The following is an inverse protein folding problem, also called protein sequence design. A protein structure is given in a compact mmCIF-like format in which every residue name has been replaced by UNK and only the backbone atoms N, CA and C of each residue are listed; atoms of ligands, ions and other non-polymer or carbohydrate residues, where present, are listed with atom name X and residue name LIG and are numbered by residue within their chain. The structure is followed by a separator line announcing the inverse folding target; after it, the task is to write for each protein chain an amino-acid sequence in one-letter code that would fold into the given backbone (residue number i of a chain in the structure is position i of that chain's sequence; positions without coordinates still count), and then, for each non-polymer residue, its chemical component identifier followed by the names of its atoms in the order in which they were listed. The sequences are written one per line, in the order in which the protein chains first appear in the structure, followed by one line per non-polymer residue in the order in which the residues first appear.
data_IF_550424024282
#
_entry.id   IF_550424024282
#
_cell.length_a   1.000
_cell.length_b   1.000
_cell.length_c   1.000
_cell.angle_alpha   90.00
_cell.angle_beta   90.00
_cell.angle_gamma   90.00
#
_symmetry.space_group_name_H-M   'P 1'
#
loop_
_entity.id
_entity.type
_entity.pdbx_description
1 polymer ?
#
# COMPACT_ATOMS: atom_id res chain seq x y z
N UNK A 1 -2.12 10.07 -25.17
CA UNK A 1 -1.04 10.47 -24.11
C UNK A 1 -1.24 10.36 -22.94
N UNK A 2 0.08 9.17 -22.21
CA UNK A 2 -0.52 8.51 -20.61
C UNK A 2 0.50 9.86 -19.65
N UNK A 3 0.79 10.87 -20.20
CA UNK A 3 1.58 11.62 -19.19
C UNK A 3 1.40 12.84 -19.14
N UNK A 4 1.05 13.59 -17.90
CA UNK A 4 0.14 14.42 -17.94
C UNK A 4 0.61 15.70 -16.51
N UNK A 5 1.98 14.88 -16.54
CA UNK A 5 3.12 15.78 -15.52
C UNK A 5 3.41 17.89 -16.15
N UNK A 6 3.59 17.84 -17.40
CA UNK A 6 3.21 19.17 -18.32
C UNK A 6 1.78 20.05 -17.72
N UNK A 7 0.45 19.27 -17.87
CA UNK A 7 -0.54 20.15 -18.33
C UNK A 7 -0.70 19.74 -16.47
N UNK A 8 -0.62 19.26 -15.47
CA UNK A 8 -0.67 19.38 -14.24
C UNK A 8 0.34 20.89 -13.76
N UNK A 9 1.48 21.08 -14.88
CA UNK A 9 2.14 22.42 -14.07
C UNK A 9 1.99 23.46 -14.80
N UNK A 10 1.22 23.47 -15.92
CA UNK A 10 0.08 24.37 -16.08
C UNK A 10 -0.83 24.87 -15.25
N UNK A 11 -1.28 24.25 -14.59
CA UNK A 11 -3.05 24.52 -13.93
C UNK A 11 -2.84 25.41 -12.64
N UNK A 12 -3.02 26.57 -13.13
CA UNK A 12 -3.32 27.85 -12.46
C UNK A 12 -4.49 28.28 -11.85
N UNK A 13 -4.82 28.76 -10.62
CA UNK A 13 -6.23 29.38 -9.90
C UNK A 13 -7.33 28.39 -10.58
N UNK A 14 -7.13 27.12 -10.21
CA UNK A 14 -8.66 26.44 -10.79
C UNK A 14 -8.83 25.68 -9.02
N UNK A 15 -10.12 25.07 -9.01
CA UNK A 15 -10.58 24.45 -8.67
C UNK A 15 -10.24 22.82 -8.55
N UNK A 16 -9.66 22.25 -7.70
CA UNK A 16 -9.18 20.77 -8.03
C UNK A 16 -9.75 19.78 -6.79
N UNK A 17 -10.99 19.02 -7.21
CA UNK A 17 -11.30 18.05 -6.27
C UNK A 17 -10.33 16.59 -6.70
N UNK A 18 -9.53 16.02 -5.00
CA UNK A 18 -9.05 15.14 -5.17
C UNK A 18 -10.07 14.15 -4.98
N UNK A 19 -10.19 12.66 -5.23
CA UNK A 19 -11.17 11.28 -4.90
C UNK A 19 -10.14 10.55 -4.50
N UNK A 20 -10.56 9.81 -3.46
CA UNK A 20 -10.18 8.57 -2.84
C UNK A 20 -11.26 7.73 -3.25
N UNK A 21 -11.77 6.86 -3.88
CA UNK A 21 -12.90 6.10 -3.92
C UNK A 21 -12.86 4.86 -2.91
N UNK A 22 -14.18 4.18 -2.59
CA UNK A 22 -14.57 2.60 -2.05
C UNK A 22 -13.92 2.11 -2.77
N UNK A 23 -13.28 0.74 -1.95
CA UNK A 23 -12.72 -0.37 -2.03
C UNK A 23 -13.82 -1.19 -2.22
N UNK A 24 -13.79 -2.22 -3.16
CA UNK A 24 -14.74 -2.87 -3.34
C UNK A 24 -14.05 -4.06 -3.38
N UNK A 25 -13.94 -5.19 -2.53
CA UNK A 25 -13.17 -6.29 -1.70
C UNK A 25 -14.02 -6.92 -1.17
N UNK A 26 -13.14 -8.53 -1.28
CA UNK A 26 -13.53 -9.52 -0.27
C UNK A 26 -13.24 -8.72 1.36
N UNK A 27 -11.74 -8.81 1.67
CA UNK A 27 -11.44 -7.86 2.58
C UNK A 27 -10.43 -6.97 2.23
N UNK A 28 -10.92 -5.66 3.50
CA UNK A 28 -9.89 -4.26 3.85
C UNK A 28 -9.32 -3.97 4.98
N UNK A 29 -8.40 -3.81 4.71
CA UNK A 29 -7.48 -3.47 6.26
C UNK A 29 -6.83 -2.34 6.33
N UNK A 30 -7.68 -1.39 7.11
CA UNK A 30 -6.54 -0.19 7.32
C UNK A 30 -5.24 -0.44 7.94
N UNK A 31 -4.20 -0.33 7.00
CA UNK A 31 -2.81 -0.84 7.35
C UNK A 31 -2.56 1.44 7.29
N UNK A 32 -2.93 2.29 8.02
CA UNK A 32 -2.68 3.62 8.10
C UNK A 32 -3.05 4.44 6.40
N UNK A 33 -4.28 3.63 5.32
CA UNK A 33 -4.26 3.72 4.27
C UNK A 33 -4.83 4.68 3.20
N UNK A 34 -4.30 6.31 3.95
CA UNK A 34 -4.37 7.19 3.10
C UNK A 34 -3.63 7.15 1.59
N UNK A 35 -4.78 7.97 0.79
CA UNK A 35 -4.29 7.90 -0.56
C UNK A 35 -2.73 9.14 -1.02
N UNK A 36 -1.80 8.20 -0.11
CA UNK A 36 -0.35 9.58 -0.52
C UNK A 36 -0.31 10.34 -1.08
N UNK A 37 0.07 9.70 -2.14
CA UNK A 37 0.39 10.06 -3.53
C UNK A 37 -0.82 11.34 -4.09
N UNK A 38 -1.81 10.99 -4.17
CA UNK A 38 -3.08 12.12 -4.40
C UNK A 38 -2.24 13.12 -3.23
N UNK A 39 -2.87 12.93 -1.95
CA UNK A 39 -2.47 14.11 -1.08
C UNK A 39 -0.98 14.93 -1.01
N UNK A 40 0.17 14.33 -1.89
CA UNK A 40 1.47 15.06 -2.13
C UNK A 40 1.18 15.81 -3.89
N UNK A 41 -0.19 15.26 -4.50
CA UNK A 41 -0.78 16.09 -5.75
C UNK A 41 -1.18 17.33 -5.43
N UNK A 42 -2.08 17.35 -4.77
CA UNK A 42 -2.44 18.21 -4.40
C UNK A 42 -2.46 19.22 -3.38
N UNK A 43 -1.01 18.86 -2.98
CA UNK A 43 -0.34 19.95 -1.92
C UNK A 43 0.93 20.86 -2.84
N UNK A 44 1.34 20.03 -4.15
CA UNK A 44 1.53 20.47 -5.37
C UNK A 44 1.35 21.21 -6.08
N UNK A 45 0.04 20.96 -6.39
CA UNK A 45 -1.14 22.06 -6.78
C UNK A 45 -1.61 23.02 -5.94
N UNK A 46 -1.76 23.06 -5.05
CA UNK A 46 -2.12 24.26 -3.95
C UNK A 46 -1.06 25.03 -3.77
N UNK A 47 0.71 25.07 -4.35
CA UNK A 47 1.74 25.68 -3.95
C UNK A 47 1.79 26.69 -5.74
N UNK A 48 1.03 25.82 -6.80
CA UNK A 48 0.88 26.44 -7.75
C UNK A 48 -0.53 27.45 -7.65
N UNK A 49 -0.83 27.73 -6.43
CA UNK A 49 -1.91 28.90 -6.20
C UNK A 49 -3.54 27.97 -6.61
N UNK A 50 -3.60 26.76 -6.64
CA UNK A 50 -5.16 26.08 -6.88
C UNK A 50 -5.64 26.21 -5.74
N UNK A 51 -6.94 26.13 -5.79
CA UNK A 51 -7.49 25.29 -4.43
C UNK A 51 -7.80 24.17 -4.61
N UNK A 52 -7.83 23.51 -3.30
CA UNK A 52 -7.93 21.98 -3.34
C UNK A 52 -8.93 21.29 -2.15
N UNK A 53 -9.67 20.35 -2.89
CA UNK A 53 -10.37 19.42 -1.87
C UNK A 53 -10.32 18.29 -2.10
N UNK A 54 -10.60 17.72 -1.16
CA UNK A 54 -10.61 16.30 -0.96
C UNK A 54 -11.45 15.59 -0.27
N UNK A 55 -12.07 14.16 -1.37
CA UNK A 55 -13.62 13.47 -0.95
C UNK A 55 -12.34 12.02 -0.63
N UNK A 56 -11.98 11.82 0.69
CA UNK A 56 -12.06 10.26 0.77
C UNK A 56 -12.52 9.71 1.45
N UNK A 57 -13.20 8.48 0.29
CA UNK A 57 -14.56 7.70 1.12
C UNK A 57 -13.88 6.07 1.85
N UNK A 58 -12.40 6.28 1.95
CA UNK A 58 -12.21 4.90 2.86
C UNK A 58 -12.08 6.05 4.83
N UNK A 59 -11.66 7.57 4.41
CA UNK A 59 -11.44 8.21 5.71
C UNK A 59 -12.92 8.65 5.92
N UNK A 60 -14.18 8.67 5.81
CA UNK A 60 -15.16 9.24 5.83
C UNK A 60 -15.91 7.89 5.94
N UNK A 61 -15.47 6.84 5.28
CA UNK A 61 -16.16 5.59 5.60
C UNK A 61 -15.43 4.63 6.99
N UNK A 62 -14.85 5.59 7.75
CA UNK A 62 -14.80 4.98 8.87
C UNK A 62 -15.98 4.12 10.27
N UNK A 63 -15.63 3.21 11.09
CA UNK A 63 -16.52 2.49 11.82
C UNK A 63 -16.14 3.00 13.17
N UNK A 64 -15.30 1.94 13.55
CA UNK A 64 -15.00 1.83 14.81
C UNK A 64 -13.42 2.04 15.03
N UNK A 65 -12.88 2.54 16.11
CA UNK A 65 -11.24 2.60 16.34
C UNK A 65 -10.65 1.40 16.43
N UNK A 66 -9.54 0.94 16.24
CA UNK A 66 -8.51 0.28 16.23
C UNK A 66 -7.38 1.03 16.80
N UNK A 67 -6.28 0.07 16.85
CA UNK A 67 -5.04 0.85 17.67
C UNK A 67 -4.15 1.74 16.83
N UNK A 68 -3.39 2.21 17.40
CA UNK A 68 -2.51 3.55 16.35
C UNK A 68 -3.04 4.34 15.37
N UNK A 69 -4.24 4.82 15.62
CA UNK A 69 -5.29 5.62 15.39
C UNK A 69 -5.90 5.34 14.10
N UNK A 70 -5.69 3.80 14.00
CA UNK A 70 -6.50 3.26 12.40
C UNK A 70 -8.09 2.72 12.84
N UNK A 71 -8.72 2.64 11.88
CA UNK A 71 -10.33 2.30 11.99
C UNK A 71 -10.19 0.96 11.48
N UNK A 72 -11.58 0.47 11.21
CA UNK A 72 -12.22 -0.45 11.11
C UNK A 72 -13.29 0.45 10.04
N UNK A 73 -13.28 0.05 8.28
CA UNK A 73 -14.66 0.89 7.92
C UNK A 73 -15.71 0.19 7.90
N UNK A 74 -16.60 1.13 7.87
CA UNK A 74 -17.86 0.76 6.71
C UNK A 74 -17.86 -0.16 5.86
N UNK A 75 -18.72 -1.61 6.17
CA UNK A 75 -19.05 -1.88 4.38
C UNK A 75 -20.26 -2.81 4.47
N UNK A 76 -20.56 -2.16 2.68
CA UNK A 76 -22.04 -2.74 2.79
C UNK A 76 -21.72 -4.23 2.08
N UNK A 77 -22.37 -4.87 2.23
CA UNK A 77 -22.68 -6.56 1.15
C UNK A 77 -23.15 -6.17 -0.11
N UNK A 78 -22.49 -6.90 -1.06
CA UNK A 78 -22.79 -6.45 -2.29
C UNK A 78 -22.88 -8.17 -3.11
N UNK A 79 -23.36 -7.85 -4.74
CA UNK A 79 -23.37 -8.76 -5.20
C UNK A 79 -22.12 -8.93 -5.79
N UNK A 80 -21.29 -9.83 -6.46
CA UNK A 80 -20.47 -10.21 -7.01
C UNK A 80 -20.06 -10.68 -8.39
N UNK A 81 -19.12 -9.20 -8.68
CA UNK A 81 -19.23 -9.43 -10.23
C UNK A 81 -19.05 -10.71 -11.01
N UNK A 82 -19.24 -10.92 -12.51
CA UNK A 82 -18.99 -12.49 -13.08
C UNK A 82 -17.87 -13.42 -12.62
N UNK A 83 -16.68 -12.62 -12.86
CA UNK A 83 -15.53 -13.11 -12.07
C UNK A 83 -15.10 -13.59 -10.89
N UNK A 84 -16.14 -13.36 -10.07
CA UNK A 84 -16.11 -13.87 -8.43
C UNK A 84 -17.28 -14.43 -8.67
N UNK A 85 -18.41 -14.94 -9.21
CA UNK A 85 -19.84 -15.54 -9.01
C UNK A 85 -19.13 -16.60 -8.11
N UNK A 86 -18.55 -17.48 -8.67
CA UNK A 86 -18.27 -18.63 -8.11
C UNK A 86 -17.58 -18.90 -6.90
N UNK A 87 -16.79 -17.95 -6.51
CA UNK A 87 -15.65 -17.53 -5.23
C UNK A 87 -17.10 -17.98 -3.64
N UNK A 88 -16.81 -19.07 -2.59
CA UNK A 88 -17.65 -18.83 -1.67
C UNK A 88 -17.39 -17.94 -0.50
N UNK A 89 -17.37 -16.67 -0.90
CA UNK A 89 -16.66 -15.39 -0.09
C UNK A 89 -17.91 -14.24 0.04
N UNK A 90 -17.81 -13.65 0.70
CA UNK A 90 -18.86 -12.49 0.66
C UNK A 90 -17.58 -11.24 0.61
N UNK A 91 -18.75 -10.65 -0.96
CA UNK A 91 -17.45 -9.48 -1.40
C UNK A 91 -18.77 -7.93 -0.54
N UNK A 92 -17.74 -7.24 -0.75
CA UNK A 92 -18.34 -5.94 -0.01
C UNK A 92 -17.82 -4.57 -0.82
N UNK A 93 -18.49 -3.29 -0.76
CA UNK A 93 -18.08 -2.30 -0.82
C UNK A 93 -17.68 -1.35 0.34
N UNK A 94 -16.45 -1.51 0.87
CA UNK A 94 -15.86 -0.84 2.10
C UNK A 94 -15.90 1.06 1.64
N UNK A 95 -15.81 1.72 2.55
CA UNK A 95 -16.30 3.06 2.67
C UNK A 95 -17.22 3.88 2.67
N UNK A 96 -17.49 5.33 2.52
CA UNK A 96 -18.30 5.89 2.71
C UNK A 96 -19.96 5.44 1.84
N UNK A 97 -21.04 6.04 2.11
CA UNK A 97 -21.89 5.31 1.44
C UNK A 97 -22.76 5.86 0.35
N UNK A 98 -23.04 5.68 -0.95
CA UNK A 98 -24.25 6.35 -1.89
C UNK A 98 -24.23 7.76 -1.53
N UNK A 99 -25.42 7.55 -0.74
CA UNK A 99 -25.92 9.19 -0.54
C UNK A 99 -25.37 9.71 0.39
N UNK A 100 -24.57 9.31 0.94
CA UNK A 100 -23.13 10.42 1.45
C UNK A 100 -22.13 10.52 0.57
N UNK A 101 -21.71 10.30 -0.64
CA UNK A 101 -21.12 10.65 -1.65
C UNK A 101 -21.51 11.38 -2.41
N UNK A 102 -22.91 11.34 -2.62
CA UNK A 102 -23.90 12.46 -3.47
C UNK A 102 -24.31 13.49 -2.66
N UNK A 103 -24.13 13.38 -1.40
CA UNK A 103 -24.29 14.55 -0.15
C UNK A 103 -23.40 15.06 -0.23
N UNK A 104 -22.50 14.78 -0.17
CA UNK A 104 -20.84 15.40 -0.29
C UNK A 104 -20.40 16.48 -1.59
N UNK A 105 -20.63 15.81 -2.51
CA UNK A 105 -21.06 16.03 -4.28
C UNK A 105 -21.57 17.74 -4.14
N UNK A 106 -23.15 17.41 -3.88
CA UNK A 106 -23.74 18.51 -3.66
C UNK A 106 -23.94 19.43 -3.09
N UNK A 107 -23.02 19.43 -1.65
CA UNK A 107 -22.36 20.29 -1.23
C UNK A 107 -20.88 20.87 -1.59
N UNK A 108 -20.09 20.13 -2.70
CA UNK A 108 -18.53 21.11 -3.15
C UNK A 108 -19.01 21.60 -4.43
N UNK A 109 -18.06 22.89 -4.43
CA UNK A 109 -18.31 23.41 -5.26
C UNK A 109 -17.64 23.38 -6.90
N UNK A 110 -18.38 23.49 -8.07
CA UNK A 110 -18.13 22.70 -8.78
C UNK A 110 -16.55 22.89 -9.41
N UNK A 111 -16.38 22.00 -9.56
CA UNK A 111 -14.55 22.07 -9.61
C UNK A 111 -14.07 22.25 -11.32
N UNK A 112 -13.06 22.70 -11.68
CA UNK A 112 -12.36 22.92 -13.01
C UNK A 112 -11.88 21.68 -13.54
N UNK A 113 -11.29 20.73 -11.98
CA UNK A 113 -10.47 19.23 -12.84
C UNK A 113 -10.74 18.40 -11.03
N UNK A 114 -11.10 16.80 -12.05
CA UNK A 114 -11.09 16.02 -10.55
C UNK A 114 -9.93 15.12 -10.96
N UNK A 115 -9.55 14.65 -9.91
CA UNK A 115 -8.32 13.64 -9.55
C UNK A 115 -8.80 12.65 -8.84
N UNK A 116 -8.99 11.23 -9.49
CA UNK A 116 -8.93 10.19 -9.16
C UNK A 116 -8.21 9.25 -8.94
N UNK A 117 -8.04 8.67 -7.54
CA UNK A 117 -6.42 7.46 -7.23
C UNK A 117 -7.08 6.42 -7.25
N UNK A 118 -6.36 5.23 -7.70
CA UNK A 118 -6.54 3.64 -7.62
C UNK A 118 -5.00 3.04 -7.12
N UNK A 119 -5.22 2.94 -5.60
CA UNK A 119 -4.26 1.54 -5.13
C UNK A 119 -3.64 -0.15 -5.64
N UNK A 120 -5.03 -0.19 -6.23
CA UNK A 120 -4.94 -1.87 -6.44
C UNK A 120 -5.51 -1.82 -7.97
N UNK A 121 -4.92 -3.00 -8.44
CA UNK A 121 -5.18 -3.07 -9.86
C UNK A 121 -7.00 -3.62 -10.09
N UNK A 122 -7.09 -4.44 -8.92
CA UNK A 122 -8.56 -4.80 -8.96
C UNK A 122 -9.79 -4.06 -8.31
N UNK A 123 -9.19 -2.73 -7.66
CA UNK A 123 -10.05 -1.72 -7.12
C UNK A 123 -11.21 -1.46 -8.07
N UNK A 124 -10.80 -1.41 -9.18
CA UNK A 124 -11.03 -0.58 -10.32
C UNK A 124 -12.87 -0.73 -10.47
N UNK A 125 -13.47 -1.05 -9.78
CA UNK A 125 -15.46 -1.58 -9.56
C UNK A 125 -15.33 0.01 -8.64
N UNK A 126 -14.52 0.34 -7.64
CA UNK A 126 -14.01 1.77 -7.30
C UNK A 126 -14.05 3.38 -8.01
N UNK A 127 -13.61 2.61 -8.31
CA UNK A 127 -13.12 4.13 -9.81
C UNK A 127 -14.48 4.07 -10.59
N UNK A 128 -14.60 3.03 -11.07
CA UNK A 128 -16.20 3.25 -11.76
C UNK A 128 -17.29 3.84 -11.57
N UNK A 129 -17.46 2.90 -10.10
CA UNK A 129 -18.49 4.14 -9.25
C UNK A 129 -18.49 5.48 -8.85
N UNK A 130 -16.97 5.62 -8.89
CA UNK A 130 -17.29 6.98 -8.63
C UNK A 130 -17.75 7.66 -9.92
N UNK A 131 -16.43 7.22 -10.69
CA UNK A 131 -17.05 8.15 -12.28
C UNK A 131 -18.46 8.49 -12.60
N UNK A 132 -18.93 6.90 -12.17
CA UNK A 132 -20.68 7.46 -13.06
C UNK A 132 -21.37 8.02 -11.58
N UNK A 133 -21.03 8.44 -10.61
CA UNK A 133 -21.65 8.93 -9.96
C UNK A 133 -21.27 10.61 -10.08
N UNK A 134 -20.12 10.94 -10.07
CA UNK A 134 -19.27 12.36 -10.35
C UNK A 134 -19.64 12.71 -11.32
N UNK A 135 -19.86 12.11 -12.45
CA UNK A 135 -20.06 12.76 -13.71
C UNK A 135 -21.42 13.87 -14.08
N UNK A 136 -22.52 13.41 -13.09
CA UNK A 136 -24.12 13.48 -12.52
C UNK A 136 -24.18 14.99 -11.92
N UNK A 137 -23.35 15.07 -10.87
CA UNK A 137 -22.81 16.42 -10.33
C UNK A 137 -21.81 17.13 -11.01
N UNK A 138 -21.23 16.59 -11.90
CA UNK A 138 -19.93 17.91 -12.58
C UNK A 138 -19.77 16.97 -14.08
N UNK A 139 -20.46 17.32 -15.12
CA UNK A 139 -20.97 16.70 -16.31
C UNK A 139 -19.34 17.21 -16.92
N UNK A 140 -18.90 18.33 -16.56
CA UNK A 140 -18.74 19.55 -17.51
C UNK A 140 -16.84 19.29 -17.42
N UNK A 141 -16.49 18.86 -15.58
CA UNK A 141 -15.23 18.64 -14.80
C UNK A 141 -14.72 17.36 -15.59
N UNK A 142 -13.70 17.65 -16.20
CA UNK A 142 -12.45 16.64 -16.51
C UNK A 142 -12.38 16.08 -15.85
N UNK A 143 -12.27 14.39 -15.74
CA UNK A 143 -12.36 13.62 -14.43
C UNK A 143 -10.20 12.92 -15.04
N UNK A 144 -9.37 13.24 -14.20
CA UNK A 144 -7.88 12.55 -14.77
C UNK A 144 -7.66 11.52 -13.64
N UNK A 145 -7.83 9.82 -14.15
CA UNK A 145 -7.67 8.89 -12.98
C UNK A 145 -5.93 8.21 -13.00
N UNK A 146 -5.24 8.37 -12.33
CA UNK A 146 -4.03 7.86 -11.91
C UNK A 146 -3.92 6.82 -10.68
N UNK A 147 -2.81 6.58 -9.92
CA UNK A 147 -2.11 5.88 -9.02
C UNK A 147 -1.97 4.63 -9.70
N UNK A 148 -1.21 3.80 -9.08
CA UNK A 148 -1.01 2.71 -9.11
C UNK A 148 -1.58 1.11 -10.38
N UNK A 149 -3.40 1.23 -10.21
CA UNK A 149 -4.19 0.76 -10.90
C UNK A 149 -3.80 1.32 -12.25
N UNK A 150 -3.71 2.82 -12.54
CA UNK A 150 -3.67 3.40 -13.95
C UNK A 150 -2.16 3.23 -14.79
N UNK A 151 -1.37 3.15 -13.87
CA UNK A 151 -0.11 2.67 -14.57
C UNK A 151 0.22 1.11 -14.77
N UNK A 152 -0.41 0.29 -13.85
CA UNK A 152 -0.34 -1.11 -14.34
C UNK A 152 -1.78 -1.58 -15.43
N UNK A 153 -2.26 -1.08 -15.70
CA UNK A 153 -4.04 -1.26 -16.01
C UNK A 153 -3.98 -0.69 -17.36
N UNK A 154 -3.15 0.38 -18.12
CA UNK A 154 -3.16 1.50 -18.91
C UNK A 154 -4.52 1.45 -19.55
N UNK A 155 -5.02 0.29 -20.51
CA UNK A 155 -5.93 -0.13 -21.36
C UNK A 155 -7.40 -0.56 -20.88
N UNK A 156 -6.72 -0.65 -19.78
CA UNK A 156 -8.05 -0.87 -18.62
C UNK A 156 -8.66 0.04 -18.32
N UNK A 157 -8.01 0.97 -17.60
CA UNK A 157 -7.74 2.40 -16.73
C UNK A 157 -8.85 3.15 -17.69
N UNK A 158 -8.59 3.44 -19.10
CA UNK A 158 -9.17 4.25 -20.29
C UNK A 158 -10.59 4.00 -20.43
N UNK A 159 -11.05 2.31 -20.22
CA UNK A 159 -12.46 2.08 -20.37
C UNK A 159 -13.32 2.25 -19.12
N UNK A 160 -12.72 2.95 -18.51
CA UNK A 160 -13.39 3.04 -17.03
C UNK A 160 -14.09 4.96 -16.89
N UNK A 161 -14.24 5.77 -18.13
CA UNK A 161 -14.43 6.69 -18.07
C UNK A 161 -14.06 7.97 -17.92
N UNK A 162 -12.82 7.73 -17.83
CA UNK A 162 -12.10 9.24 -17.50
C UNK A 162 -11.61 10.16 -18.99
N UNK A 163 -11.41 11.20 -18.48
CA UNK A 163 -11.09 11.75 -19.66
C UNK A 163 -9.64 11.85 -19.85
N UNK A 164 -8.70 11.75 -19.36
CA UNK A 164 -7.15 11.65 -19.09
C UNK A 164 -6.66 10.14 -18.39
N UNK A 165 -6.27 10.08 -18.64
CA UNK A 165 -5.21 8.55 -17.44
C UNK A 165 -3.26 8.86 -17.17
N UNK A 166 -3.45 9.18 -15.99
CA UNK A 166 -1.89 9.29 -15.91
C UNK A 166 -1.12 7.86 -15.90
N UNK A 167 -0.48 7.26 -16.54
CA UNK A 167 0.16 6.15 -16.89
C UNK A 167 1.40 5.76 -16.44
N UNK A 168 2.45 7.37 -16.77
CA UNK A 168 3.51 7.60 -15.78
C UNK A 168 3.53 7.91 -14.81
N UNK A 169 4.80 7.31 -13.61
CA UNK A 169 5.53 8.40 -12.59
C UNK A 169 5.20 10.01 -12.71
N UNK A 170 4.91 11.00 -12.23
CA UNK A 170 4.43 12.35 -11.99
C UNK A 170 5.84 13.26 -11.37
N UNK A 171 6.35 13.60 -12.67
CA UNK A 171 7.98 14.54 -12.06
C UNK A 171 7.34 15.63 -11.70
N UNK A 172 7.37 15.82 -10.32
CA UNK A 172 7.04 16.65 -9.43
C UNK A 172 7.40 16.96 -8.02
N UNK A 173 7.67 18.40 -7.45
CA UNK A 173 8.42 18.39 -5.96
C UNK A 173 7.10 17.94 -4.96
N UNK A 174 7.72 16.76 -4.01
CA UNK A 174 7.12 15.94 -2.96
C UNK A 174 7.87 17.52 -1.36
N UNK A 175 6.62 18.22 -1.33
CA UNK A 175 6.80 18.88 -0.09
C UNK A 175 6.02 18.40 1.00
N UNK A 176 4.84 17.99 1.43
CA UNK A 176 4.05 17.64 2.03
C UNK A 176 2.66 16.81 1.93
N UNK A 177 1.69 15.52 2.38
CA UNK A 177 0.76 15.32 2.28
C UNK A 177 0.42 16.64 2.97
N UNK A 178 -1.14 17.08 1.80
CA UNK A 178 -2.08 17.94 2.48
C UNK A 178 -3.20 17.41 3.74
N UNK A 179 -2.38 16.95 4.80
CA UNK A 179 -3.33 16.13 5.90
C UNK A 179 -4.31 17.35 6.40
N UNK A 180 -4.09 18.31 6.14
CA UNK A 180 -5.24 19.78 6.74
C UNK A 180 -6.50 19.15 5.92
N UNK A 181 -6.50 18.63 4.57
CA UNK A 181 -7.82 18.21 3.55
C UNK A 181 -8.74 17.45 4.97
N UNK A 182 -8.07 16.41 5.87
CA UNK A 182 -8.63 15.78 6.91
C UNK A 182 -9.15 16.50 8.13
N UNK A 183 -10.52 17.22 8.69
CA UNK A 183 -11.02 17.59 9.46
C UNK A 183 -9.95 17.31 10.84
N UNK A 184 -9.77 16.13 11.30
CA UNK A 184 -9.02 15.40 12.56
C UNK A 184 -8.56 13.85 12.00
N UNK A 185 -7.57 14.55 11.48
CA UNK A 185 -6.04 13.02 11.07
C UNK A 185 -6.19 12.43 12.51
N UNK A 186 -5.72 11.59 12.35
CA UNK A 186 -5.41 10.68 13.93
C UNK A 186 -4.24 9.92 13.70
N UNK A 187 -3.79 9.97 12.48
CA UNK A 187 -2.25 9.77 12.33
C UNK A 187 -1.67 10.26 11.00
N UNK A 188 -0.48 10.59 11.13
CA UNK A 188 0.63 10.74 9.65
C UNK A 188 0.94 9.86 8.63
N UNK A 189 1.09 9.87 7.69
CA UNK A 189 1.83 9.15 6.95
C UNK A 189 3.18 10.36 6.15
N UNK A 190 4.04 9.26 5.47
CA UNK A 190 5.08 10.01 5.21
C UNK A 190 6.21 8.77 3.80
N UNK A 191 7.07 8.76 2.85
CA UNK A 191 7.88 8.36 2.59
C UNK A 191 9.35 8.84 2.53
N UNK A 192 10.49 8.69 2.82
CA UNK A 192 11.12 9.20 2.58
C UNK A 192 12.58 8.76 1.77
N UNK A 193 11.97 7.83 0.50
CA UNK A 193 12.43 7.73 -0.74
C UNK A 193 11.27 6.70 -1.76
N UNK A 194 11.27 7.31 -2.67
CA UNK A 194 10.38 6.51 -3.82
C UNK A 194 10.88 5.56 -4.86
N UNK A 195 10.00 4.28 -4.80
CA UNK A 195 11.01 3.03 -5.88
C UNK A 195 11.72 2.42 -4.90
N UNK A 196 12.21 1.14 -5.28
CA UNK A 196 13.25 0.28 -4.47
C UNK A 196 14.47 -0.44 -5.07
N UNK A 197 15.73 0.03 -5.06
CA UNK A 197 16.48 -0.68 -5.84
C UNK A 197 16.51 -1.95 -6.11
N UNK A 198 16.15 -2.60 -5.58
CA UNK A 198 16.10 -4.19 -5.76
C UNK A 198 14.81 -4.27 -6.78
N UNK A 199 15.22 -5.55 -7.31
CA UNK A 199 14.18 -6.36 -8.51
C UNK A 199 13.78 -7.40 -8.33
N UNK A 200 12.39 -7.42 -7.28
CA UNK A 200 12.01 -8.44 -7.19
C UNK A 200 10.78 -9.03 -8.10
N UNK A 201 11.14 -10.68 -8.54
CA UNK A 201 10.20 -10.82 -9.48
C UNK A 201 8.65 -10.91 -9.61
N UNK A 202 7.99 -10.97 -8.44
CA UNK A 202 6.72 -10.55 -8.63
C UNK A 202 6.41 -9.50 -8.18
N UNK A 203 7.47 -8.01 -7.96
CA UNK A 203 7.22 -6.80 -7.20
C UNK A 203 7.33 -6.05 -8.48
N UNK A 204 5.99 -4.55 -8.39
CA UNK A 204 6.33 -3.53 -9.42
C UNK A 204 6.72 -2.44 -9.22
N UNK A 205 7.26 -2.40 -7.80
CA UNK A 205 8.27 -1.39 -7.15
C UNK A 205 8.98 -0.56 -8.51
N UNK A 206 10.37 -1.27 -9.80
CA UNK A 206 10.99 -0.87 -10.40
C UNK A 206 9.98 -0.54 -11.66
N UNK A 207 8.68 -1.28 -11.68
CA UNK A 207 7.88 -0.37 -13.26
C UNK A 207 7.42 0.84 -12.64
N UNK A 208 6.32 0.98 -11.50
CA UNK A 208 5.57 1.72 -10.87
C UNK A 208 7.27 3.21 -10.85
N UNK A 209 8.27 3.30 -10.32
CA UNK A 209 9.00 3.94 -10.16
C UNK A 209 10.50 3.30 -10.35
N UNK A 210 11.02 4.16 -11.80
CA UNK A 210 12.21 3.44 -12.59
C UNK A 210 13.19 3.30 -11.81
N UNK A 211 13.48 4.85 -11.29
CA UNK A 211 14.76 5.31 -10.60
C UNK A 211 14.21 5.09 -8.82
N UNK A 212 15.49 4.68 -8.01
CA UNK A 212 15.69 5.14 -6.78
C UNK A 212 15.47 6.10 -6.10
N UNK A 213 15.21 7.23 -5.55
CA UNK A 213 15.06 8.29 -5.30
C UNK A 213 14.77 8.43 -3.92
N UNK A 214 16.08 9.24 -2.73
CA UNK A 214 15.80 9.56 -1.35
C UNK A 214 15.25 10.91 -1.52
N UNK A 215 14.41 11.44 -0.36
CA UNK A 215 14.15 12.59 0.07
C UNK A 215 15.07 12.77 0.82
N UNK A 216 15.37 14.31 0.48
CA UNK A 216 15.76 14.96 1.82
C UNK A 216 15.86 15.57 3.30
N UNK A 217 16.37 14.94 4.14
CA UNK A 217 15.90 14.63 5.70
C UNK A 217 15.40 15.47 5.85
N UNK A 218 16.11 16.80 5.84
CA UNK A 218 15.52 17.61 6.25
C UNK A 218 13.56 18.67 5.85
N UNK A 219 13.40 18.11 4.26
CA UNK A 219 12.08 17.85 3.82
C UNK A 219 11.05 17.25 4.33
N UNK A 220 11.76 15.41 4.64
CA UNK A 220 11.02 14.69 5.85
C UNK A 220 10.75 15.46 7.21
N UNK A 221 11.88 16.10 8.08
CA UNK A 221 11.17 16.63 8.91
C UNK A 221 10.37 17.42 9.18
N UNK A 222 10.71 18.37 7.98
CA UNK A 222 9.43 19.58 7.43
C UNK A 222 7.86 19.38 7.49
N UNK A 223 7.90 17.89 6.71
CA UNK A 223 6.62 17.26 6.49
C UNK A 223 6.13 16.83 7.99
N UNK A 224 7.11 15.91 8.55
CA UNK A 224 6.32 15.34 9.84
C UNK A 224 6.22 16.46 10.84
N UNK A 225 7.33 17.79 11.10
CA UNK A 225 6.75 18.88 11.83
C UNK A 225 5.19 19.00 11.81
N UNK A 226 4.76 19.72 10.38
CA UNK A 226 3.36 19.65 9.66
C UNK A 226 2.28 18.79 10.28
N UNK A 227 2.79 17.51 10.33
CA UNK A 227 1.96 16.38 10.52
C UNK A 227 1.86 16.01 12.16
N UNK A 228 2.99 16.81 13.12
CA UNK A 228 2.99 16.51 14.67
C UNK A 228 2.08 17.66 14.93
N UNK A 229 1.78 18.79 14.30
CA UNK A 229 0.59 20.16 14.23
C UNK A 229 -0.76 19.38 14.85
N UNK A 230 -0.73 18.65 14.26
CA UNK A 230 -2.24 18.21 14.88
C UNK A 230 -2.29 17.14 16.13
N UNK A 231 -3.01 17.88 17.35
CA UNK A 231 -2.69 17.04 18.54
C UNK A 231 -3.39 15.83 18.60
N UNK A 232 -4.57 15.04 17.47
CA UNK A 232 -4.70 13.80 17.58
C UNK A 232 -3.59 13.07 16.68
N UNK A 233 -3.01 13.72 15.86
CA UNK A 233 -1.78 12.96 15.45
C UNK A 233 -0.95 12.43 16.71
N UNK A 234 -0.78 10.99 16.80
CA UNK A 234 0.05 10.69 17.49
C UNK A 234 1.36 9.30 17.10
N UNK A 235 0.69 8.72 15.74
CA UNK A 235 1.44 7.21 14.63
C UNK A 235 2.05 8.27 13.53
N UNK A 236 2.83 7.55 12.64
CA UNK A 236 3.27 8.18 11.46
C UNK A 236 3.82 6.61 10.71
N UNK A 237 3.00 6.82 9.61
CA UNK A 237 3.36 5.10 8.60
C UNK A 237 4.32 5.90 7.77
N UNK A 238 5.18 5.09 8.03
CA UNK A 238 6.23 4.66 6.20
C UNK A 238 6.16 4.04 5.14
N UNK A 239 5.91 4.53 4.05
CA UNK A 239 5.57 3.73 3.02
C UNK A 239 6.61 3.54 1.86
N UNK A 240 7.87 4.08 2.48
CA UNK A 240 9.18 3.17 1.72
C UNK A 240 8.85 2.12 1.34
N UNK A 241 9.22 1.93 0.00
CA UNK A 241 9.77 0.22 -0.32
C UNK A 241 10.69 -0.07 0.46
N UNK A 242 11.66 0.50 0.41
CA UNK A 242 13.34 0.43 1.10
C UNK A 242 13.58 1.14 1.99
N UNK A 243 13.01 1.01 2.67
CA UNK A 243 13.47 2.81 4.17
C UNK A 243 14.70 1.91 4.73
N UNK A 244 15.53 0.79 4.72
CA UNK A 244 16.48 0.68 5.10
C UNK A 244 17.60 0.32 4.29
N UNK A 245 17.54 0.62 3.11
CA UNK A 245 18.89 0.17 1.80
C UNK A 245 19.21 1.52 2.18
N UNK A 246 20.69 1.40 2.49
CA UNK A 246 21.48 2.37 2.37
C UNK A 246 21.15 3.12 3.66
N UNK A 247 20.47 2.51 4.80
CA UNK A 247 20.77 3.26 6.13
C UNK A 247 21.51 4.13 6.82
N UNK A 248 22.73 3.58 6.81
CA UNK A 248 23.97 4.59 7.03
C UNK A 248 24.08 5.84 6.82
N UNK A 249 23.62 6.45 5.37
CA UNK A 249 23.63 7.41 4.54
C UNK A 249 22.23 8.59 4.55
N UNK A 250 21.40 7.64 5.44
CA UNK A 250 19.79 8.45 4.96
C UNK A 250 18.87 8.23 6.64
N UNK A 251 18.73 6.39 7.02
CA UNK A 251 17.90 6.52 7.79
C UNK A 251 18.31 6.80 9.14
N UNK A 252 19.32 6.85 9.22
CA UNK A 252 20.38 7.10 10.67
C UNK A 252 20.08 8.65 11.25
N UNK A 253 20.39 9.57 10.11
CA UNK A 253 20.26 10.84 10.12
C UNK A 253 18.62 11.17 10.65
N UNK A 254 17.91 10.55 9.83
CA UNK A 254 16.28 10.85 9.63
C UNK A 254 16.00 10.42 11.24
N UNK A 255 16.56 9.09 11.41
CA UNK A 255 16.33 8.63 13.03
C UNK A 255 16.96 9.79 14.90
N UNK A 256 18.08 10.28 14.43
CA UNK A 256 18.07 11.09 15.15
C UNK A 256 17.56 12.63 15.21
N UNK A 257 16.90 13.16 14.18
CA UNK A 257 16.12 14.58 14.07
C UNK A 257 14.71 13.68 14.17
N UNK A 258 14.46 12.52 14.21
CA UNK A 258 12.93 12.44 14.49
C UNK A 258 13.36 12.04 16.01
N UNK A 259 14.20 11.42 17.03
CA UNK A 259 14.11 11.71 18.58
C UNK A 259 14.50 12.85 18.88
N UNK A 260 14.90 13.95 18.24
CA UNK A 260 14.82 15.45 18.89
C UNK A 260 14.10 15.80 18.78
N UNK A 261 13.11 15.86 17.81
CA UNK A 261 12.27 16.84 17.64
C UNK A 261 10.64 16.50 17.97
N UNK A 262 10.59 14.92 17.50
CA UNK A 262 9.53 13.82 17.81
C UNK A 262 9.27 12.88 18.65
N UNK A 263 10.18 12.46 19.49
CA UNK A 263 10.52 11.37 19.87
C UNK A 263 8.91 11.58 21.15
N UNK A 264 7.86 12.17 20.74
CA UNK A 264 6.69 11.75 21.62
C UNK A 264 5.81 11.04 20.74
N UNK A 265 5.81 11.07 19.46
CA UNK A 265 5.47 10.31 18.20
C UNK A 265 5.78 8.45 18.18
N UNK A 266 4.83 7.79 17.57
CA UNK A 266 5.44 6.44 17.32
C UNK A 266 5.39 6.41 15.89
N UNK A 267 6.21 5.54 15.64
CA UNK A 267 6.45 5.51 13.95
C UNK A 267 6.22 3.74 13.45
N UNK A 268 5.56 3.66 12.87
CA UNK A 268 5.12 2.49 11.79
C UNK A 268 5.71 1.81 10.78
N UNK A 269 6.08 0.81 10.10
CA UNK A 269 6.30 0.14 8.76
C UNK A 269 5.16 -0.89 8.53
N UNK A 270 4.34 -0.21 8.05
CA UNK A 270 3.11 -0.81 6.79
C UNK A 270 3.60 -2.13 6.28
N UNK A 271 4.98 -1.69 5.26
CA UNK A 271 5.39 -2.90 4.49
C UNK A 271 6.44 -3.57 5.35
N UNK A 272 6.79 -4.20 4.83
CA UNK A 272 7.85 -5.26 5.60
C UNK A 272 9.53 -5.34 5.00
N UNK A 273 10.24 -4.43 6.22
CA UNK A 273 11.99 -4.49 6.20
C UNK A 273 12.50 -5.60 5.56
N UNK A 274 13.40 -5.54 4.90
CA UNK A 274 14.18 -5.91 4.11
C UNK A 274 15.07 -6.81 5.58
N UNK A 275 15.06 -7.22 5.86
CA UNK A 275 15.87 -8.28 6.78
C UNK A 275 17.57 -8.07 7.42
N UNK A 276 17.71 -8.28 6.12
CA UNK A 276 19.52 -8.26 5.90
C UNK A 276 20.40 -7.03 6.27
N UNK A 277 18.98 -5.67 6.27
CA UNK A 277 19.85 -4.68 6.61
C UNK A 277 19.75 -4.42 8.06
N UNK A 278 19.06 -5.59 9.44
CA UNK A 278 18.79 -5.18 10.51
C UNK A 278 20.08 -5.62 11.55
N UNK A 279 20.92 -4.99 11.01
CA UNK A 279 21.93 -5.04 12.19
C UNK A 279 21.68 -5.05 13.52
N UNK A 280 22.79 -4.98 14.56
CA UNK A 280 22.66 -4.80 16.17
C UNK A 280 22.22 -2.61 15.85
N UNK A 281 22.74 -2.19 15.01
CA UNK A 281 22.88 -0.49 15.07
C UNK A 281 21.79 -0.40 14.44
N UNK A 282 21.11 -0.88 13.53
CA UNK A 282 19.71 -0.53 12.70
C UNK A 282 18.81 -0.74 13.23
N UNK A 283 19.04 -1.86 14.60
CA UNK A 283 17.50 -2.70 15.47
C UNK A 283 18.02 -1.29 16.44
N UNK A 284 18.90 -1.40 17.02
CA UNK A 284 18.64 -0.13 18.48
C UNK A 284 18.07 1.20 17.97
N UNK A 285 18.46 1.92 16.36
CA UNK A 285 17.78 2.95 16.06
C UNK A 285 16.50 2.89 15.86
N UNK A 286 16.02 1.87 15.29
CA UNK A 286 14.72 1.43 14.93
C UNK A 286 13.73 1.73 16.80
N UNK A 287 14.42 1.03 17.42
CA UNK A 287 13.95 0.84 19.26
C UNK A 287 14.24 2.11 19.48
N UNK A 288 15.47 3.21 19.96
CA UNK A 288 15.61 4.31 20.36
C UNK A 288 14.27 5.44 19.53
N UNK A 289 13.86 5.40 18.65
CA UNK A 289 13.36 5.99 17.68
C UNK A 289 11.81 5.90 17.84
N UNK A 290 11.31 4.98 18.28
CA UNK A 290 9.96 4.91 18.67
C UNK A 290 8.91 4.56 17.70
N UNK A 291 9.99 3.11 16.69
CA UNK A 291 9.39 2.14 15.83
C UNK A 291 8.61 1.27 16.97
N UNK A 292 7.09 0.74 16.57
CA UNK A 292 6.58 0.00 17.54
C UNK A 292 5.76 -0.79 16.53
N UNK A 293 5.99 -0.86 15.40
CA UNK A 293 5.42 -2.10 14.45
C UNK A 293 6.80 -2.80 13.60
N UNK A 294 6.80 -3.53 13.86
CA UNK A 294 8.36 -4.08 13.06
C UNK A 294 7.49 -4.99 12.38
N UNK A 295 7.65 -4.88 10.58
CA UNK A 295 7.40 -6.05 9.79
C UNK A 295 8.26 -6.49 9.17
N UNK A 296 8.70 -7.64 9.16
CA UNK A 296 9.79 -7.91 7.98
C UNK A 296 9.52 -8.94 7.35
N UNK A 297 10.28 -8.79 5.78
CA UNK A 297 9.78 -8.97 4.96
C UNK A 297 10.61 -10.80 4.87
N UNK A 298 10.80 -11.98 5.13
CA UNK A 298 10.91 -13.03 4.82
C UNK A 298 11.27 -13.41 3.63
N UNK A 299 12.20 -12.56 2.48
CA UNK A 299 12.38 -12.63 1.60
C UNK A 299 13.63 -13.70 1.14
N UNK A 300 12.88 -15.04 0.68
CA UNK A 300 13.63 -16.32 -0.07
C UNK A 300 14.12 -15.28 -1.01
N UNK A 301 15.36 -15.00 -0.78
CA UNK A 301 15.73 -14.66 -2.19
C UNK A 301 16.28 -15.51 -2.91
N UNK A 302 15.76 -14.46 -4.07
CA UNK A 302 14.90 -16.27 -5.25
C UNK A 302 15.49 -16.00 -6.56
N UNK A 303 16.41 -17.07 -7.30
CA UNK A 303 16.37 -17.56 -8.30
C UNK A 303 15.42 -18.52 -9.10
N UNK A 304 14.63 -18.79 -8.23
CA UNK A 304 12.92 -19.69 -8.82
C UNK A 304 12.21 -20.69 -7.72
N UNK A 305 12.06 -21.34 -6.66
CA UNK A 305 12.31 -20.34 -5.30
C UNK A 305 13.95 -19.67 -5.12
N UNK A 306 14.28 -20.77 -5.17
CA UNK A 306 16.23 -21.41 -5.56
C UNK A 306 16.17 -22.18 -6.31
N UNK A 307 15.30 -22.45 -7.31
CA UNK A 307 15.19 -23.37 -8.21
C UNK A 307 14.46 -24.74 -7.21
N UNK A 308 13.38 -25.14 -7.34
CA UNK A 308 12.55 -26.42 -7.09
C UNK A 308 13.87 -27.54 -6.28
N UNK A 309 13.61 -27.55 -4.82
CA UNK A 309 14.74 -28.14 -4.48
C UNK A 309 14.34 -27.96 -2.95
N UNK A 310 14.46 -28.81 -2.11
CA UNK A 310 14.32 -29.32 -0.48
C UNK A 310 15.48 -28.31 0.24
N UNK A 311 15.29 -27.68 1.18
CA UNK A 311 16.16 -27.25 2.12
C UNK A 311 17.28 -26.06 2.63
N UNK A 312 16.42 -25.25 3.04
CA UNK A 312 17.32 -24.00 3.54
C UNK A 312 16.26 -22.76 4.28
N UNK A 313 15.53 -23.51 4.96
CA UNK A 313 14.51 -22.53 5.85
C UNK A 313 15.09 -21.98 6.92
N UNK A 314 16.69 -21.55 6.84
CA UNK A 314 17.48 -21.39 8.01
C UNK A 314 18.27 -20.16 7.65
N UNK A 315 18.39 -18.93 6.94
CA UNK A 315 18.95 -17.60 7.19
C UNK A 315 19.46 -16.87 8.65
N UNK A 316 20.84 -17.13 8.33
CA UNK A 316 21.32 -16.53 9.18
C UNK A 316 21.27 -14.73 9.22
N UNK A 317 20.51 -14.36 8.69
CA UNK A 317 20.49 -13.21 8.31
C UNK A 317 19.17 -12.41 8.96
N UNK A 318 17.79 -13.78 8.92
CA UNK A 318 16.66 -13.61 9.52
C UNK A 318 16.82 -13.96 11.31
N UNK A 319 17.52 -15.16 11.72
CA UNK A 319 18.04 -15.26 13.11
C UNK A 319 18.65 -14.12 13.52
N UNK A 320 19.61 -13.42 12.74
CA UNK A 320 20.35 -12.32 13.55
C UNK A 320 19.41 -11.20 13.88
N UNK A 321 18.71 -10.95 12.48
CA UNK A 321 17.54 -9.75 12.76
C UNK A 321 16.52 -9.76 13.48
N UNK A 322 16.08 -11.24 13.68
CA UNK A 322 15.45 -11.41 15.38
C UNK A 322 16.31 -10.90 16.45
N UNK A 323 17.37 -11.66 16.50
CA UNK A 323 18.13 -11.27 18.01
C UNK A 323 18.83 -9.96 18.06
N UNK A 324 19.11 -9.05 17.36
CA UNK A 324 19.09 -7.65 16.88
C UNK A 324 18.06 -7.03 17.72
N UNK A 325 16.68 -7.23 17.03
CA UNK A 325 15.66 -6.66 17.43
C UNK A 325 14.90 -6.80 18.91
N UNK A 326 15.17 -8.35 19.34
CA UNK A 326 15.24 -8.41 20.85
C UNK A 326 16.00 -7.99 21.75
N UNK A 327 17.19 -7.80 21.55
CA UNK A 327 18.82 -7.54 22.05
C UNK A 327 18.17 -5.97 21.83
N UNK A 328 17.53 -4.66 21.08
CA UNK A 328 17.46 -3.71 21.35
C UNK A 328 16.21 -3.57 22.19
N UNK A 329 15.26 -4.37 22.62
CA UNK A 329 14.14 -4.21 23.59
C UNK A 329 12.58 -4.60 22.96
N UNK A 330 12.61 -4.85 21.99
CA UNK A 330 11.41 -5.56 21.46
C UNK A 330 11.05 -6.87 21.66
N UNK A 331 9.51 -7.24 22.10
CA UNK A 331 9.43 -8.53 22.41
C UNK A 331 8.88 -9.12 21.18
N UNK A 332 8.72 -10.45 21.69
CA UNK A 332 8.49 -11.13 20.08
C UNK A 332 6.94 -10.78 19.62
N UNK A 333 6.07 -10.59 20.42
CA UNK A 333 4.80 -9.92 19.27
C UNK A 333 4.76 -8.90 19.03
N UNK A 334 6.29 -7.91 18.79
CA UNK A 334 6.51 -6.80 18.03
C UNK A 334 6.99 -6.88 16.81
N UNK A 335 7.28 -8.55 16.63
CA UNK A 335 8.19 -8.99 15.53
C UNK A 335 7.18 -9.81 14.28
N UNK A 336 6.35 -8.94 13.96
CA UNK A 336 5.51 -9.67 12.54
C UNK A 336 6.49 -9.93 11.10
N UNK A 337 6.24 -11.22 10.90
CA UNK A 337 7.05 -11.76 9.57
C UNK A 337 6.02 -11.76 8.50
N UNK A 338 6.30 -11.05 7.67
CA UNK A 338 5.65 -11.35 6.18
C UNK A 338 6.20 -12.66 5.41
N UNK A 339 5.22 -13.48 5.19
CA UNK A 339 5.91 -15.26 4.44
C UNK A 339 4.79 -15.08 3.35
N UNK A 340 5.49 -14.74 1.72
CA UNK A 340 4.34 -14.68 0.88
C UNK A 340 4.18 -15.99 0.55
N UNK A 341 2.76 -16.51 0.01
CA UNK A 341 2.17 -17.42 -0.23
C UNK A 341 1.54 -17.72 -1.50
N UNK A 342 1.45 -18.57 -2.74
CA UNK A 342 0.72 -18.71 -3.62
C UNK A 342 1.69 -18.13 -4.71
N UNK A 343 2.58 -18.21 -4.83
CA UNK A 343 3.72 -17.69 -5.89
C UNK A 343 4.18 -19.04 -7.25
N UNK A 344 4.45 -18.23 -8.43
CA UNK A 344 4.19 -19.46 -9.18
C UNK A 344 5.68 -20.43 -8.83
N UNK A 345 4.89 -21.66 -8.98
CA UNK A 345 6.29 -22.41 -8.61
C UNK A 345 6.18 -22.70 -7.38
N UNK A 346 5.88 -22.35 -5.99
CA UNK A 346 5.74 -22.05 -4.99
C UNK A 346 5.09 -23.60 -4.08
N UNK A 347 6.03 -24.60 -3.60
CA UNK A 347 5.73 -25.72 -2.83
C UNK A 347 4.82 -25.23 -1.41
N UNK A 348 3.65 -25.90 -1.32
CA UNK A 348 3.04 -25.75 0.25
C UNK A 348 3.67 -26.16 1.15
N UNK A 349 5.12 -26.96 1.19
CA UNK A 349 5.73 -27.35 1.92
C UNK A 349 7.12 -26.90 2.51
N UNK A 350 7.47 -26.04 1.59
CA UNK A 350 8.30 -24.69 1.46
C UNK A 350 7.33 -23.50 2.37
N UNK A 351 6.56 -23.32 2.11
CA UNK A 351 5.85 -22.16 3.01
C UNK A 351 5.73 -22.88 4.49
N UNK A 352 4.91 -23.89 4.70
CA UNK A 352 4.96 -24.13 5.92
C UNK A 352 5.92 -24.43 6.93
N UNK A 353 7.22 -24.86 6.47
CA UNK A 353 8.56 -25.25 7.09
C UNK A 353 9.29 -23.44 7.17
N UNK A 354 8.62 -22.53 6.11
CA UNK A 354 8.86 -21.03 6.95
C UNK A 354 7.77 -20.57 7.80
N UNK A 355 6.69 -20.85 7.94
CA UNK A 355 5.53 -20.37 9.33
C UNK A 355 6.76 -21.33 10.91
N UNK A 356 6.78 -22.53 10.41
CA UNK A 356 7.31 -23.48 11.68
C UNK A 356 8.88 -22.54 12.03
N UNK A 357 10.14 -22.10 10.99
CA UNK A 357 11.27 -21.42 11.04
C UNK A 357 10.69 -20.43 11.89
N UNK A 358 9.68 -19.25 10.95
CA UNK A 358 9.56 -17.60 11.40
C UNK A 358 9.25 -18.43 13.47
N UNK A 359 8.02 -19.27 13.26
CA UNK A 359 7.63 -19.34 15.11
C UNK A 359 8.38 -19.72 15.73
N UNK A 360 9.53 -20.60 15.22
CA UNK A 360 10.65 -21.56 16.50
C UNK A 360 12.05 -20.14 17.05
N UNK A 361 11.77 -18.91 16.29
CA UNK A 361 12.33 -17.31 16.56
C UNK A 361 11.25 -16.75 17.39
N UNK A 362 10.21 -17.31 18.14
CA UNK A 362 9.19 -16.65 18.39
C UNK A 362 8.40 -15.64 17.93
N UNK A 363 9.02 -15.10 16.91
CA UNK A 363 8.45 -14.06 15.39
C UNK A 363 7.07 -14.48 15.18
N UNK A 364 6.43 -13.76 15.46
CA UNK A 364 4.75 -13.40 14.43
C UNK A 364 4.21 -13.66 13.08
N UNK A 365 4.16 -15.06 12.24
CA UNK A 365 4.06 -15.43 11.06
C UNK A 365 2.61 -14.61 10.75
N UNK A 366 2.68 -14.11 9.39
CA UNK A 366 1.56 -13.33 8.33
C UNK A 366 1.80 -13.61 7.17
N UNK A 367 0.88 -14.84 7.02
CA UNK A 367 0.96 -14.68 5.14
C UNK A 367 0.45 -14.00 4.64
N UNK A 368 0.98 -13.24 3.24
CA UNK A 368 0.69 -12.32 2.17
C UNK A 368 0.56 -13.03 1.00
N UNK A 369 -0.61 -12.93 0.99
CA UNK A 369 -1.37 -14.05 0.15
C UNK A 369 -0.76 -13.00 -1.35
N UNK A 370 -0.34 -13.77 -2.52
CA UNK A 370 0.69 -13.76 -3.75
C UNK A 370 -1.01 -13.06 -4.84
N UNK A 371 -0.66 -11.63 -5.35
CA UNK A 371 -1.23 -11.12 -6.62
C UNK A 371 -0.36 -10.99 -7.84
N UNK A 372 -1.33 -11.44 -8.50
CA UNK A 372 -0.36 -11.19 -9.87
C UNK A 372 -0.21 -9.80 -10.31
N UNK A 373 0.78 -8.93 -10.37
CA UNK A 373 1.06 -8.03 -10.94
C UNK A 373 1.45 -7.18 -12.56
N UNK A 374 0.47 -6.83 -13.28
CA UNK A 374 0.51 -6.94 -14.61
C UNK A 374 2.26 -6.21 -14.80
N UNK A 375 2.81 -7.05 -15.84
CA UNK A 375 4.27 -6.38 -16.50
C UNK A 375 5.18 -6.76 -15.22
N UNK A 376 5.13 -7.46 -14.60
CA UNK A 376 5.93 -8.26 -13.05
C UNK A 376 6.47 -9.77 -14.19
N UNK A 377 8.00 -10.43 -13.86
CA UNK A 377 7.74 -11.63 -14.35
C UNK A 377 7.17 -12.84 -13.71
N UNK A 378 6.60 -12.62 -12.53
CA UNK A 378 5.87 -13.51 -12.23
C UNK A 378 4.43 -13.45 -12.53
N UNK A 379 3.92 -12.15 -13.01
CA UNK A 379 2.87 -12.25 -13.69
C UNK A 379 2.25 -12.99 -15.54
N UNK A 380 3.55 -12.73 -15.79
CA UNK A 380 3.77 -14.01 -17.16
C UNK A 380 3.96 -14.89 -16.85
N UNK A 381 4.64 -15.45 -16.09
CA UNK A 381 4.22 -17.30 -15.49
C UNK A 381 2.64 -17.16 -15.33
N UNK A 382 2.28 -16.50 -14.21
CA UNK A 382 1.00 -16.75 -13.96
C UNK A 382 -0.05 -16.69 -15.01
N UNK A 383 0.41 -15.88 -15.84
CA UNK A 383 -0.77 -15.57 -17.18
C UNK A 383 -0.88 -16.98 -18.25
N UNK A 384 0.39 -17.51 -18.15
CA UNK A 384 0.71 -18.79 -18.92
C UNK A 384 -0.36 -19.74 -18.36
N UNK A 385 -0.94 -19.93 -17.09
CA UNK A 385 -1.86 -21.22 -16.73
C UNK A 385 -2.92 -20.43 -16.68
N UNK A 386 -3.10 -18.73 -16.84
CA UNK A 386 -4.51 -18.41 -16.66
C UNK A 386 -3.99 -17.28 -17.54
N UNK A 387 -4.39 -17.31 -19.24
CA UNK A 387 -4.03 -15.64 -20.07
C UNK A 387 -5.52 -14.97 -19.24
N UNK A 388 -6.70 -15.59 -19.07
CA UNK A 388 -7.68 -14.31 -18.48
C UNK A 388 -7.54 -13.17 -17.49
N UNK A 389 -6.10 -13.44 -16.63
CA UNK A 389 -4.98 -12.36 -16.31
C UNK A 389 -4.51 -11.39 -17.02
N UNK A 390 -4.71 -11.64 -18.15
CA UNK A 390 -4.09 -9.90 -19.41
C UNK A 390 -5.69 -8.75 -19.48
N UNK A 391 -7.08 -9.81 -19.27
CA UNK A 391 -7.85 -8.99 -19.95
C UNK A 391 -8.69 -8.35 -18.74
N UNK A 392 -8.84 -9.18 -17.34
CA UNK A 392 -9.84 -8.74 -16.15
C UNK A 392 -8.85 -8.48 -15.11
N UNK A 393 -8.81 -7.33 -14.66
CA UNK A 393 -7.93 -6.95 -13.42
C UNK A 393 -8.23 -7.53 -11.99
N UNK A 394 -10.10 -8.13 -11.94
CA UNK A 394 -10.31 -8.71 -10.94
C UNK A 394 -9.75 -9.92 -10.36
N UNK A 395 -8.90 -11.09 -11.34
CA UNK A 395 -8.39 -12.02 -11.39
C UNK A 395 -7.21 -11.72 -10.72
N UNK A 396 -6.83 -10.19 -10.18
CA UNK A 396 -5.27 -10.18 -9.59
C UNK A 396 -5.74 -10.10 -7.90
N UNK A 397 -6.98 -10.46 -7.78
CA UNK A 397 -7.84 -9.82 -6.04
C UNK A 397 -6.53 -11.40 -5.40
N UNK A 398 -5.99 -10.88 -4.43
CA UNK A 398 -5.08 -12.00 -3.87
C UNK A 398 -5.65 -13.01 -3.09
N UNK A 399 -6.98 -12.51 -2.72
CA UNK A 399 -7.90 -13.35 -1.94
C UNK A 399 -8.41 -14.72 -2.84
N UNK A 400 -8.63 -14.24 -4.09
CA UNK A 400 -9.14 -14.92 -5.21
C UNK A 400 -8.03 -15.65 -6.11
N UNK A 401 -6.83 -15.59 -6.52
CA UNK A 401 -5.56 -15.44 -6.99
C UNK A 401 -5.39 -17.24 -6.16
N UNK A 402 -4.87 -16.31 -5.24
CA UNK A 402 -3.88 -17.10 -4.36
C UNK A 402 -4.61 -18.63 -3.39
N UNK A 403 -6.23 -18.59 -3.55
CA UNK A 403 -6.70 -20.27 -3.28
C UNK A 403 -7.55 -20.65 -4.21
N UNK A 404 -7.57 -19.52 -5.20
CA UNK A 404 -9.01 -20.38 -5.57
C UNK A 404 -8.69 -20.75 -7.40
N UNK A 405 -8.02 -19.65 -7.70
CA UNK A 405 -7.56 -19.84 -9.18
C UNK A 405 -5.63 -19.98 -9.54
N UNK A 406 -4.56 -19.95 -8.47
CA UNK A 406 -3.49 -20.86 -8.14
C UNK A 406 -3.72 -22.00 -8.67
N UNK A 407 -2.60 -22.64 -9.43
CA UNK A 407 -2.53 -23.95 -9.53
C UNK A 407 -1.18 -24.47 -8.46
N UNK A 408 -0.70 -23.46 -7.61
CA UNK A 408 0.12 -23.73 -6.66
C UNK A 408 -0.35 -24.07 -5.09
N UNK A 409 -0.96 -23.72 -4.83
CA UNK A 409 -1.68 -23.68 -3.15
C UNK A 409 -3.07 -23.47 -3.32
N UNK A 410 -3.95 -24.80 -3.20
CA UNK A 410 -5.55 -25.07 -3.37
C UNK A 410 -6.47 -24.06 -1.97
N UNK A 411 -7.04 -24.17 -1.38
CA UNK A 411 -7.84 -23.36 -0.35
C UNK A 411 -7.50 -23.75 0.78
N UNK A 412 -7.61 -25.36 0.78
CA UNK A 412 -7.86 -25.86 1.93
C UNK A 412 -6.05 -25.92 2.08
N UNK A 413 -5.11 -25.95 1.29
CA UNK A 413 -3.85 -25.73 1.91
C UNK A 413 -3.28 -24.35 2.39
N UNK A 414 -3.75 -23.46 1.61
CA UNK A 414 -3.71 -22.35 2.30
C UNK A 414 -5.24 -21.67 3.61
N UNK A 415 -5.62 -22.52 3.80
CA UNK A 415 -6.48 -22.43 4.72
C UNK A 415 -5.68 -22.99 6.14
N UNK A 416 -5.11 -23.95 5.81
CA UNK A 416 -4.09 -25.29 6.63
C UNK A 416 -2.99 -24.03 7.26
N UNK A 417 -2.33 -23.22 5.96
CA UNK A 417 -0.96 -22.58 6.48
C UNK A 417 -1.20 -21.37 7.35
N UNK A 418 -2.77 -20.90 6.52
CA UNK A 418 -3.07 -19.52 7.93
C UNK A 418 -3.49 -20.41 9.19
N UNK A 419 -4.04 -20.84 9.49
CA UNK A 419 -4.08 -21.98 10.67
C UNK A 419 -3.16 -21.85 11.61
N UNK A 420 -1.76 -22.74 11.13
CA UNK A 420 -0.71 -23.31 11.31
C UNK A 420 0.00 -22.03 11.72
N UNK A 421 -0.04 -20.55 11.09
CA UNK A 421 0.34 -19.07 11.55
C UNK A 421 -0.49 -18.74 12.21
N UNK A 422 -1.54 -18.93 12.75
CA UNK A 422 -2.48 -18.25 13.91
C UNK A 422 -2.49 -18.87 15.29
N UNK A 423 -1.78 -19.96 15.46
CA UNK A 423 -1.91 -21.41 16.52
C UNK A 423 -0.50 -20.91 16.99
N UNK A 424 -1.05 -20.41 18.51
CA UNK A 424 0.31 -20.03 19.06
C UNK A 424 1.49 -21.31 19.70
N UNK A 425 2.48 -20.52 19.54
CA UNK A 425 4.04 -21.47 20.28
C UNK A 425 3.77 -21.52 21.24
#
# INVERSE_FOLDING_TARGET
MGDFTAYLNDLRYKKILGINPPVFDFAFFDFWAKPLGLLYILEYLRHRGNSVDLIDCIYEGRDKPKTYGRYKTKRIEIEKPLPYKHIPRKFYRYGMTKESFEEKLSKTKTPDIILITSGMTYWYLGVKWCIDIVKKFFPKAPILLGGIYAQLCPGHAQKMGADGVQTMPLDISYFRPSLDLYKNPEYGVTITSIGCPLNCRYCASKRLWPHYKKRHVAQVIDEISFQSGFATVKDIAFYDDALLIDKENHFYSLCEKLKENFGHLRYHTPNGLHVREIDETCARYLYETGFKTIRLSLEGTDPSVQKAGSDKVHDPQYIWAVENLLKAGYSHSNIETYILVGLPGQNYESVKKAIIFVKSLGATAKLAEYSPIPGTFMFEESAKALPALKEEPLYHNNTVYCGYLSPEITQKELQSLKDLAKDPT
#
